data_IF_673359745066
#
_entry.id   IF_673359745066
#
_cell.length_a   1.000
_cell.length_b   1.000
_cell.length_c   1.000
_cell.angle_alpha   90.00
_cell.angle_beta   90.00
_cell.angle_gamma   90.00
#
_symmetry.space_group_name_H-M   'P 1'
#
loop_
_entity.id
_entity.type
_entity.pdbx_description
1 polymer ?
#
# COMPACT_ATOMS: atom_id res chain seq x y z
N UNK A 1 -11.49 2.01 -28.25
CA UNK A 1 -10.95 3.41 -27.63
C UNK A 1 -9.97 3.65 -28.59
N UNK A 2 -10.32 5.03 -28.23
CA UNK A 2 -9.49 6.41 -28.88
C UNK A 2 -7.88 5.98 -28.65
N UNK A 3 -6.66 6.69 -29.18
CA UNK A 3 -5.52 6.60 -28.65
C UNK A 3 -5.08 7.22 -27.41
N UNK A 4 -6.07 8.32 -27.26
CA UNK A 4 -5.72 9.45 -25.65
C UNK A 4 -6.66 8.66 -25.09
N UNK A 5 -7.54 7.70 -25.21
CA UNK A 5 -8.05 7.22 -23.79
C UNK A 5 -7.20 5.52 -23.51
N UNK A 6 -6.46 5.12 -24.52
CA UNK A 6 -5.48 4.08 -24.16
C UNK A 6 -4.62 5.14 -23.44
N UNK A 7 -3.51 5.68 -23.52
CA UNK A 7 -2.62 6.63 -23.16
C UNK A 7 -3.00 7.06 -21.31
N UNK A 8 -4.17 7.57 -21.35
CA UNK A 8 -4.78 7.70 -20.33
C UNK A 8 -5.24 6.65 -19.39
N UNK A 9 -5.84 5.26 -19.62
CA UNK A 9 -5.55 3.89 -18.89
C UNK A 9 -4.25 3.48 -18.58
N UNK A 10 -2.95 3.65 -19.69
CA UNK A 10 -1.63 3.66 -18.87
C UNK A 10 -0.98 4.43 -17.79
N UNK A 11 -1.28 5.44 -18.27
CA UNK A 11 -0.74 6.67 -17.38
C UNK A 11 -1.48 6.48 -16.00
N UNK A 12 -2.78 6.07 -15.93
CA UNK A 12 -3.52 5.82 -14.82
C UNK A 12 -2.79 4.42 -13.66
N UNK A 13 -2.72 3.52 -15.12
CA UNK A 13 -2.20 1.86 -14.15
C UNK A 13 -0.73 2.02 -13.58
N UNK A 14 0.11 2.88 -14.58
CA UNK A 14 1.64 3.60 -13.38
C UNK A 14 1.49 4.27 -12.32
N UNK A 15 0.62 5.39 -11.93
CA UNK A 15 0.67 6.00 -11.60
C UNK A 15 0.00 5.22 -10.57
N UNK A 16 -0.76 3.98 -10.10
CA UNK A 16 -1.28 3.24 -9.30
C UNK A 16 -0.14 2.29 -8.82
N UNK A 17 0.36 2.07 -10.08
CA UNK A 17 1.65 1.39 -9.74
C UNK A 17 3.14 1.74 -8.60
N UNK A 18 3.01 3.30 -9.09
CA UNK A 18 4.17 3.88 -8.40
C UNK A 18 3.75 4.30 -6.93
N UNK A 19 2.47 5.01 -6.85
CA UNK A 19 1.53 4.58 -5.06
C UNK A 19 1.48 3.37 -4.54
N UNK A 20 1.47 2.03 -5.22
CA UNK A 20 1.58 0.85 -4.02
C UNK A 20 3.24 0.84 -3.70
N UNK A 21 4.17 1.54 -4.76
CA UNK A 21 5.60 1.33 -4.46
C UNK A 21 5.59 2.45 -3.38
N UNK A 22 5.35 3.33 -3.57
CA UNK A 22 5.85 4.91 -2.66
C UNK A 22 4.99 4.36 -1.16
N UNK A 23 3.76 3.70 -0.85
CA UNK A 23 3.52 3.15 0.30
C UNK A 23 4.06 2.71 0.38
N UNK A 24 4.88 1.41 -0.25
CA UNK A 24 5.75 0.78 1.13
C UNK A 24 7.15 1.62 1.18
N UNK A 25 7.79 2.16 0.30
CA UNK A 25 8.63 3.11 0.43
C UNK A 25 8.57 3.57 1.94
N UNK A 26 7.25 4.27 2.11
CA UNK A 26 6.96 5.26 3.40
C UNK A 26 6.82 4.55 4.16
N UNK A 27 5.93 3.52 4.48
CA UNK A 27 5.94 2.72 5.55
C UNK A 27 7.62 2.34 6.24
N UNK A 28 8.49 2.25 5.21
CA UNK A 28 9.47 1.60 5.66
C UNK A 28 10.29 2.52 5.94
N UNK A 29 10.83 3.65 5.27
CA UNK A 29 11.32 4.24 5.68
C UNK A 29 11.39 6.10 5.77
N UNK A 30 9.96 6.25 5.29
CA UNK A 30 9.69 7.95 4.78
C UNK A 30 9.09 8.73 5.67
N UNK A 31 8.71 9.20 5.81
CA UNK A 31 7.74 10.40 6.73
C UNK A 31 6.26 10.37 6.67
N UNK A 32 6.13 9.45 7.81
CA UNK A 32 4.57 9.09 8.20
C UNK A 32 3.28 10.31 7.33
N UNK A 33 3.37 11.52 7.84
CA UNK A 33 2.78 12.19 7.50
C UNK A 33 2.61 12.62 5.77
N UNK A 34 3.60 12.24 5.33
CA UNK A 34 3.36 11.99 3.38
C UNK A 34 3.18 10.83 3.30
N UNK A 35 3.23 9.66 4.52
CA UNK A 35 2.23 8.42 4.00
C UNK A 35 1.16 9.07 4.18
N UNK A 36 0.30 9.27 5.08
CA UNK A 36 -1.10 9.23 4.68
C UNK A 36 -1.53 10.18 3.84
N UNK A 37 -0.93 11.07 3.37
CA UNK A 37 -1.07 11.77 1.92
C UNK A 37 -1.60 10.77 1.23
N UNK A 38 -0.77 9.58 1.12
CA UNK A 38 -1.12 8.96 0.09
C UNK A 38 -2.35 7.74 -0.16
N UNK A 39 -3.05 7.65 0.87
CA UNK A 39 -4.50 7.68 1.22
C UNK A 39 -5.49 8.76 0.59
N UNK A 40 -6.73 8.48 0.29
CA UNK A 40 -8.02 9.29 0.57
C UNK A 40 -7.62 10.25 1.71
N UNK A 41 -8.70 11.13 2.27
CA UNK A 41 -9.25 11.54 3.29
C UNK A 41 -10.16 10.39 4.24
N UNK A 42 -10.78 10.07 3.36
CA UNK A 42 -11.52 8.70 4.16
C UNK A 42 -11.21 7.43 3.81
N UNK A 43 -9.87 7.25 3.78
CA UNK A 43 -8.71 5.77 3.17
C UNK A 43 -8.63 5.30 4.89
N UNK A 44 -8.56 3.46 4.09
CA UNK A 44 -8.75 2.84 5.15
C UNK A 44 -8.05 1.75 5.32
N UNK A 45 -7.27 1.29 5.92
CA UNK A 45 -6.51 -0.03 6.14
C UNK A 45 -6.93 -1.10 7.17
N UNK A 46 -7.13 -2.07 6.55
CA UNK A 46 -7.15 -3.16 8.04
C UNK A 46 -6.20 -4.61 7.61
N UNK A 47 -5.76 -4.84 8.74
CA UNK A 47 -4.44 -5.72 9.25
C UNK A 47 -5.10 -7.08 8.88
N UNK A 48 -4.07 -8.23 9.00
CA UNK A 48 -4.30 -9.16 8.92
C UNK A 48 -5.09 -9.73 10.05
N UNK A 49 -5.22 -9.10 11.50
CA UNK A 49 -6.03 -8.99 12.66
C UNK A 49 -7.41 -8.56 12.46
N UNK A 50 -8.10 -8.36 11.21
CA UNK A 50 -9.09 -7.88 11.25
C UNK A 50 -9.49 -6.43 11.68
N UNK A 51 -8.36 -6.12 12.28
CA UNK A 51 -8.31 -4.11 12.87
C UNK A 51 -8.08 -3.32 11.85
N UNK A 52 -9.49 -2.56 12.05
CA UNK A 52 -9.60 -0.99 10.63
C UNK A 52 -9.37 -0.06 11.09
N UNK A 53 -7.97 0.57 10.83
CA UNK A 53 -8.17 1.97 10.90
C UNK A 53 -8.58 2.67 9.95
N UNK A 54 -9.17 3.80 10.02
CA UNK A 54 -10.23 5.31 8.70
C UNK A 54 -10.10 6.25 9.43
N UNK A 55 -9.82 6.69 8.02
CA UNK A 55 -9.06 8.06 7.72
C UNK A 55 -7.57 8.35 8.18
N UNK A 56 -7.28 9.41 7.53
CA UNK A 56 -6.00 10.62 7.48
C UNK A 56 -4.98 9.92 8.79
N UNK A 57 -6.17 10.74 10.21
CA UNK A 57 -5.68 10.97 11.45
C UNK A 57 -5.65 9.15 12.47
N UNK A 58 -6.45 8.58 12.28
CA UNK A 58 -6.50 6.92 12.84
C UNK A 58 -4.99 6.43 11.83
N UNK A 59 -4.92 6.71 10.43
CA UNK A 59 -3.96 5.95 9.24
C UNK A 59 -2.87 6.26 9.97
N UNK A 60 -2.15 7.19 10.28
CA UNK A 60 -1.12 8.07 11.15
C UNK A 60 -0.93 7.50 12.40
N UNK A 61 -1.94 7.84 13.45
CA UNK A 61 -1.57 6.84 14.82
C UNK A 61 -1.31 5.16 14.53
N UNK A 62 -1.93 4.58 13.91
CA UNK A 62 -1.72 3.09 13.45
C UNK A 62 -0.23 2.94 12.99
N UNK A 63 0.43 4.00 11.79
CA UNK A 63 1.85 3.86 11.38
C UNK A 63 2.60 4.12 12.99
N UNK A 64 2.72 4.91 13.48
CA UNK A 64 2.99 5.08 14.69
C UNK A 64 3.70 4.07 15.38
N UNK A 65 2.33 3.32 15.73
CA UNK A 65 2.25 2.68 16.74
C UNK A 65 3.27 1.50 15.98
N UNK A 66 2.97 1.18 15.06
CA UNK A 66 3.74 -0.04 14.11
C UNK A 66 5.33 0.59 13.91
N UNK A 67 5.70 1.67 14.00
CA UNK A 67 7.36 2.05 14.36
C UNK A 67 7.22 2.08 15.97
N UNK A 68 6.49 2.22 16.43
CA UNK A 68 7.32 2.79 17.83
C UNK A 68 7.23 1.16 18.55
N UNK A 69 6.84 0.41 17.88
CA UNK A 69 6.92 -1.33 17.94
C UNK A 69 7.81 -1.87 17.33
N UNK A 70 8.79 -0.88 16.55
CA UNK A 70 9.51 -1.88 15.80
C UNK A 70 9.21 -2.93 14.82
N UNK A 71 8.37 -2.69 14.77
CA UNK A 71 7.26 -4.07 13.38
C UNK A 71 8.23 -3.38 11.78
N UNK A 72 8.04 -2.20 11.86
CA UNK A 72 8.79 -1.34 10.66
C UNK A 72 9.05 0.01 10.97
N UNK A 73 9.89 0.27 9.87
CA UNK A 73 10.26 1.74 10.01
C UNK A 73 11.78 2.14 9.63
N UNK A 74 11.79 3.60 10.25
CA UNK A 74 13.55 2.91 10.06
C UNK A 74 14.03 2.77 10.84
N UNK A 75 15.01 1.89 10.53
CA UNK A 75 16.55 1.24 11.31
C UNK A 75 15.46 -0.18 11.98
N UNK A 76 14.64 -0.44 11.30
CA UNK A 76 13.94 -2.01 11.46
C UNK A 76 14.71 -2.83 10.95
N UNK A 77 15.77 -2.71 9.87
CA UNK A 77 16.03 -3.22 9.00
C UNK A 77 14.73 -4.44 7.91
N UNK A 78 13.57 -3.70 8.38
CA UNK A 78 12.60 -4.46 7.04
C UNK A 78 12.01 -4.15 5.84
N UNK A 79 11.84 -4.92 4.86
CA UNK A 79 10.95 -3.99 3.87
C UNK A 79 10.01 -5.28 3.21
N UNK A 80 8.99 -4.13 2.36
CA UNK A 80 7.79 -4.81 1.84
C UNK A 80 8.52 -4.95 0.46
N UNK A 81 8.16 -5.95 -0.04
CA UNK A 81 8.37 -6.04 -1.51
C UNK A 81 7.06 -6.42 -1.91
N UNK A 82 6.67 -5.58 -2.76
CA UNK A 82 5.30 -5.35 -3.44
C UNK A 82 5.78 -5.93 -4.58
N UNK A 83 4.96 -7.07 -5.31
CA UNK A 83 4.84 -7.72 -6.88
C UNK A 83 3.77 -8.30 -7.05
N UNK A 84 3.92 -8.59 -8.55
CA UNK A 84 2.64 -9.91 -9.35
C UNK A 84 1.29 -8.87 -8.94
N UNK A 85 1.05 -7.85 -9.42
CA UNK A 85 0.22 -6.39 -8.98
C UNK A 85 -0.69 -6.82 -10.39
N UNK A 86 -2.03 -7.37 -10.15
CA UNK A 86 -3.14 -6.80 -11.06
C UNK A 86 -3.50 -5.39 -10.87
N UNK A 87 -4.07 -4.43 -12.00
CA UNK A 87 -5.02 -3.91 -11.25
C UNK A 87 -5.80 -3.48 -12.42
N UNK A 88 -6.88 -3.09 -11.85
CA UNK A 88 -8.43 -3.39 -12.79
C UNK A 88 -9.10 -1.42 -12.99
N UNK A 89 -9.43 -0.52 -13.88
CA UNK A 89 -9.53 0.35 -14.70
C UNK A 89 -11.21 0.77 -14.92
N UNK A 90 -11.89 1.59 -13.51
CA UNK A 90 -12.73 1.82 -13.75
C UNK A 90 -13.49 3.08 -13.82
N UNK A 91 -12.95 3.84 -14.75
CA UNK A 91 -13.01 5.53 -15.03
C UNK A 91 -12.08 6.07 -14.17
N UNK A 92 -12.68 6.48 -12.77
CA UNK A 92 -11.79 7.47 -11.51
C UNK A 92 -11.72 6.36 -10.59
N UNK A 93 -12.13 5.08 -10.58
CA UNK A 93 -12.38 4.04 -9.43
C UNK A 93 -11.10 2.66 -10.02
N UNK A 94 -10.12 2.21 -9.18
CA UNK A 94 -10.34 1.02 -9.39
C UNK A 94 -9.58 0.33 -8.07
N UNK A 95 -9.93 -1.09 -8.57
CA UNK A 95 -9.06 -2.53 -7.63
C UNK A 95 -8.12 -2.94 -8.13
N UNK A 96 -7.05 -3.06 -6.84
CA UNK A 96 -5.85 -4.13 -6.89
C UNK A 96 -5.74 -5.00 -6.65
N UNK A 97 -5.11 -6.09 -6.84
CA UNK A 97 -4.09 -7.50 -6.28
C UNK A 97 -3.37 -7.69 -6.43
N UNK A 98 -2.08 -7.43 -5.43
CA UNK A 98 -0.71 -7.39 -5.13
C UNK A 98 -0.27 -8.60 -4.28
N UNK A 99 0.31 -9.26 -4.88
CA UNK A 99 1.27 -10.40 -3.75
C UNK A 99 2.32 -9.41 -2.65
N UNK A 100 2.82 -9.33 -1.41
CA UNK A 100 3.78 -8.88 -0.66
C UNK A 100 4.68 -9.98 -0.09
N UNK A 101 5.75 -10.08 0.00
CA UNK A 101 6.66 -10.07 0.77
C UNK A 101 7.03 -9.85 2.17
N UNK A 102 7.13 -9.38 2.95
CA UNK A 102 7.94 -8.79 4.37
C UNK A 102 8.85 -9.21 4.60
N UNK A 103 10.06 -8.58 4.62
CA UNK A 103 11.30 -9.37 4.70
C UNK A 103 12.13 -8.25 6.09
N UNK A 104 12.52 -9.36 7.11
CA UNK A 104 13.17 -8.76 7.78
C UNK A 104 15.04 -9.26 7.96
N UNK A 105 15.97 -8.65 8.61
CA UNK A 105 17.38 -8.75 8.43
C UNK A 105 18.01 -8.39 7.14
N UNK A 106 17.19 -6.74 6.66
CA UNK A 106 17.53 -6.51 5.47
C UNK A 106 19.07 -6.23 5.24
N UNK A 107 19.84 -5.74 6.33
CA UNK A 107 21.32 -5.68 6.33
C UNK A 107 22.40 -6.90 6.41
N UNK A 108 21.54 -7.92 6.73
CA UNK A 108 22.62 -9.28 6.76
C UNK A 108 21.81 -10.08 5.74
N UNK A 109 21.39 -11.35 6.00
CA UNK A 109 20.65 -12.39 5.39
C UNK A 109 19.27 -12.11 5.25
N UNK A 110 18.71 -11.73 4.50
CA UNK A 110 17.35 -11.01 4.45
C UNK A 110 16.18 -12.69 4.66
N UNK A 111 15.58 -12.46 5.51
CA UNK A 111 14.35 -13.36 6.53
C UNK A 111 13.04 -12.48 5.89
N UNK A 112 12.51 -13.90 5.10
CA UNK A 112 11.25 -13.45 4.86
C UNK A 112 10.08 -13.71 5.89
N UNK A 113 9.83 -12.99 6.96
CA UNK A 113 8.96 -12.80 7.85
C UNK A 113 7.38 -13.40 7.76
N UNK A 114 6.74 -12.48 6.52
CA UNK A 114 5.55 -13.34 6.26
C UNK A 114 5.14 -12.89 4.38
N UNK A 115 4.47 -13.38 3.53
CA UNK A 115 3.59 -13.08 2.33
C UNK A 115 2.26 -13.75 3.04
N UNK A 116 1.64 -12.35 1.90
CA UNK A 116 -0.06 -12.17 1.73
C UNK A 116 0.00 -11.57 0.51
N UNK A 117 -1.84 -11.42 0.38
CA UNK A 117 -2.23 -10.89 -0.42
C UNK A 117 -2.96 -9.04 0.00
N UNK A 118 -2.69 -8.04 -1.07
CA UNK A 118 -3.05 -6.93 -0.74
C UNK A 118 -4.30 -7.03 -1.59
N UNK A 119 -5.58 -6.60 -0.74
CA UNK A 119 -6.74 -6.32 -1.40
C UNK A 119 -7.20 -4.70 -1.52
N UNK A 120 -6.87 -4.37 -2.47
CA UNK A 120 -6.68 -2.70 -2.89
C UNK A 120 -7.92 -2.07 -4.07
N UNK A 121 -7.99 -1.26 -3.14
CA UNK A 121 -9.09 -0.14 -3.93
C UNK A 121 -8.75 1.61 -4.04
N UNK A 122 -8.53 1.72 -5.11
CA UNK A 122 -8.06 3.03 -5.50
C UNK A 122 -9.09 4.19 -5.69
N UNK A 123 -8.69 5.69 -5.64
CA UNK A 123 -9.67 6.28 -6.12
C UNK A 123 -8.97 7.54 -7.20
N UNK A 124 -9.39 8.42 -7.94
CA UNK A 124 -8.91 9.65 -8.37
C UNK A 124 -9.37 10.72 -7.57
N UNK A 125 -8.51 11.71 -7.29
CA UNK A 125 -8.74 12.70 -6.85
C UNK A 125 -7.90 13.66 -7.22
N UNK A 126 -8.07 15.02 -7.30
CA UNK A 126 -7.68 16.23 -8.11
C UNK A 126 -6.47 16.73 -7.74
N UNK A 127 -5.68 15.43 -7.39
CA UNK A 127 -4.17 15.60 -6.79
C UNK A 127 -3.23 14.10 -6.88
N UNK A 128 -4.34 13.56 -8.01
CA UNK A 128 -4.01 12.61 -8.73
C UNK A 128 -4.45 11.41 -7.98
N UNK A 129 -3.83 9.76 -8.31
CA UNK A 129 -4.82 8.10 -7.56
C UNK A 129 -4.06 8.56 -6.31
N UNK A 130 -5.28 7.93 -5.44
CA UNK A 130 -5.19 7.52 -3.89
C UNK A 130 -5.49 6.08 -3.18
N UNK A 131 -4.72 5.56 -2.00
CA UNK A 131 -5.92 4.68 -1.70
C UNK A 131 -6.82 4.61 -1.07
N UNK A 132 -7.91 4.37 -1.51
CA UNK A 132 -8.99 4.48 -0.82
C UNK A 132 -9.36 3.48 0.39
N UNK A 133 -9.33 1.95 -0.24
CA UNK A 133 -9.03 1.14 0.75
C UNK A 133 -7.68 -0.40 0.94
N UNK A 134 -7.15 -0.87 2.02
CA UNK A 134 -6.43 -1.78 1.72
C UNK A 134 -6.90 -2.83 3.04
N UNK A 135 -7.28 -4.28 1.95
CA UNK A 135 -6.88 -5.21 3.24
C UNK A 135 -6.00 -6.25 2.87
N UNK A 136 -5.12 -5.94 4.19
CA UNK A 136 -3.83 -7.42 4.03
C UNK A 136 -5.15 -8.78 4.26
N UNK A 137 -5.10 -10.05 3.41
CA UNK A 137 -5.61 -10.73 3.78
C UNK A 137 -3.95 -11.51 4.37
N UNK A 138 -3.92 -12.21 5.39
CA UNK A 138 -2.96 -13.19 5.82
C UNK A 138 -2.81 -14.04 4.80
N UNK A 139 -1.27 -15.25 5.39
CA UNK A 139 -1.22 -16.19 4.14
C UNK A 139 -2.63 -16.87 3.92
N UNK A 140 -2.62 -17.64 2.81
CA UNK A 140 -3.95 -18.13 2.35
C UNK A 140 -4.01 -19.14 3.43
N UNK A 141 -4.97 -19.93 3.76
CA UNK A 141 -5.63 -20.92 4.22
C UNK A 141 -4.55 -22.15 4.04
N UNK A 142 -3.77 -23.07 4.47
CA UNK A 142 -3.53 -24.26 3.63
C UNK A 142 -4.02 -25.34 2.80
#
# INVERSE_FOLDING_TARGET
MGLDEQVRRVADELEIRNLLARLAQMADDGDLNEYVQLFTEDGSWQGPDGGVRRGRADLLAGAQERRASGIQGPNTNTRHVVTTTVIQLAGDTATGRTYYHYYGNTQGVPEQRTMGVYEDEFRRTAQGWKMARRVIQGPPPP
#
